data_IF_571841241074
#
_entry.id   IF_571841241074
#
_cell.length_a   1.000
_cell.length_b   1.000
_cell.length_c   1.000
_cell.angle_alpha   90.00
_cell.angle_beta   90.00
_cell.angle_gamma   90.00
#
_symmetry.space_group_name_H-M   'P 1'
#
loop_
_entity.id
_entity.type
_entity.pdbx_description
1 polymer ?
#
# COMPACT_ATOMS: atom_id res chain seq x y z
N UNK A 1 -5.86 -24.08 17.20
CA UNK A 1 -6.91 -23.45 15.93
C UNK A 1 -7.78 -23.95 15.93
N UNK A 2 -8.83 -23.79 16.29
CA UNK A 2 -10.18 -24.68 15.57
C UNK A 2 -10.47 -23.82 14.47
N UNK A 3 -10.81 -25.05 13.48
CA UNK A 3 -11.13 -24.09 11.99
C UNK A 3 -12.39 -24.69 12.13
N UNK A 4 -13.78 -23.82 12.71
CA UNK A 4 -15.12 -24.45 12.48
C UNK A 4 -15.19 -24.18 10.87
N UNK A 5 -16.01 -25.25 10.09
CA UNK A 5 -16.31 -24.90 8.74
C UNK A 5 -16.65 -23.28 8.37
N UNK A 6 -17.34 -22.34 8.84
CA UNK A 6 -17.68 -21.52 8.68
C UNK A 6 -16.94 -20.24 9.26
N UNK A 7 -15.60 -20.25 9.75
CA UNK A 7 -14.94 -19.19 10.31
C UNK A 7 -13.61 -19.47 11.00
N UNK A 8 -13.15 -18.29 11.35
CA UNK A 8 -12.07 -18.71 12.46
C UNK A 8 -12.09 -17.98 13.76
N UNK A 9 -11.55 -18.11 14.87
CA UNK A 9 -12.00 -17.25 16.13
C UNK A 9 -10.80 -17.17 16.37
N UNK A 10 -9.77 -16.10 16.84
CA UNK A 10 -9.05 -15.81 17.68
C UNK A 10 -9.14 -15.59 19.15
N UNK A 11 -8.32 -16.77 19.98
CA UNK A 11 -8.76 -16.29 21.29
C UNK A 11 -8.24 -15.45 22.22
N UNK A 12 -9.26 -14.85 23.05
CA UNK A 12 -9.36 -13.39 23.16
C UNK A 12 -8.10 -13.43 23.84
N UNK A 13 -8.03 -14.32 24.77
CA UNK A 13 -6.78 -14.00 25.83
C UNK A 13 -5.49 -14.46 25.24
N UNK A 14 -5.12 -14.86 23.70
CA UNK A 14 -3.77 -14.93 23.13
C UNK A 14 -3.75 -13.51 22.24
N UNK A 15 -5.00 -12.93 21.84
CA UNK A 15 -5.13 -11.88 21.22
C UNK A 15 -4.78 -10.58 22.48
N UNK A 16 -5.00 -10.72 24.21
CA UNK A 16 -4.97 -9.65 25.01
C UNK A 16 -3.53 -9.76 25.29
N UNK A 17 -2.98 -10.59 25.52
CA UNK A 17 -1.38 -10.96 25.44
C UNK A 17 -0.52 -10.74 24.84
N UNK A 18 -0.85 -10.90 23.13
CA UNK A 18 -0.27 -10.02 22.05
C UNK A 18 -0.12 -8.77 22.11
N UNK A 19 -1.53 -8.17 22.54
CA UNK A 19 -1.81 -6.48 22.34
C UNK A 19 -0.74 -5.99 23.43
N UNK A 20 -0.32 -6.90 24.71
CA UNK A 20 0.36 -6.20 26.04
C UNK A 20 2.02 -6.01 25.44
N UNK A 21 2.37 -7.13 24.44
CA UNK A 21 3.74 -6.90 24.13
C UNK A 21 3.97 -6.86 22.69
N UNK A 22 3.02 -6.27 21.92
CA UNK A 22 2.95 -5.81 20.67
C UNK A 22 2.14 -5.44 20.22
N UNK A 23 2.13 -3.79 18.81
CA UNK A 23 1.73 -2.97 18.66
C UNK A 23 0.62 -4.03 17.86
N UNK A 24 -0.40 -4.25 17.63
CA UNK A 24 -1.27 -4.52 16.71
C UNK A 24 -1.39 -3.83 15.31
N UNK A 25 -1.53 -4.34 14.51
CA UNK A 25 -1.34 -2.91 13.03
C UNK A 25 -2.40 -3.27 12.17
N UNK A 26 -2.87 -4.54 12.13
CA UNK A 26 -4.13 -5.23 11.02
C UNK A 26 -4.50 -7.01 11.85
N UNK A 27 -5.22 -7.22 12.17
CA UNK A 27 -5.95 -8.32 11.62
C UNK A 27 -5.92 -9.06 10.16
N UNK A 28 -5.45 -10.06 10.28
CA UNK A 28 -5.27 -10.99 8.54
C UNK A 28 -6.31 -11.92 8.60
N UNK A 29 -7.32 -12.34 7.99
CA UNK A 29 -7.42 -13.75 6.69
C UNK A 29 -7.80 -13.36 5.87
N UNK A 30 -7.94 -15.11 5.50
CA UNK A 30 -7.94 -15.82 3.73
C UNK A 30 -9.51 -16.44 3.84
N UNK A 31 -9.69 -16.22 2.26
CA UNK A 31 -11.09 -16.94 2.26
C UNK A 31 -10.61 -17.71 1.01
N UNK A 32 -11.15 -18.87 1.49
CA UNK A 32 -10.53 -20.20 0.41
C UNK A 32 -11.32 -20.29 -0.41
N UNK A 33 -12.33 -20.25 -0.61
CA UNK A 33 -13.33 -20.29 -1.71
C UNK A 33 -14.31 -19.34 -2.36
N UNK A 34 -13.54 -17.78 -1.61
CA UNK A 34 -14.48 -16.84 -2.48
C UNK A 34 -13.70 -15.16 -2.19
N UNK A 35 -14.12 -14.57 -2.88
CA UNK A 35 -13.26 -12.85 -2.86
C UNK A 35 -12.99 -12.92 -1.78
N UNK A 36 -12.40 -11.44 -1.55
CA UNK A 36 -12.06 -11.10 -0.99
C UNK A 36 -12.48 -9.66 -0.06
N UNK A 37 -14.58 -10.12 -0.40
CA UNK A 37 -15.11 -8.73 0.21
C UNK A 37 -15.21 -9.33 1.51
N UNK A 38 -15.75 -8.15 2.48
CA UNK A 38 -15.86 -8.49 4.18
C UNK A 38 -16.94 -8.47 4.19
N UNK A 39 -17.07 -10.23 5.24
CA UNK A 39 -18.45 -9.94 5.77
C UNK A 39 -18.86 -9.03 6.90
N UNK A 40 -20.29 -8.90 7.03
CA UNK A 40 -20.48 -7.90 8.01
C UNK A 40 -19.69 -8.14 9.81
N UNK A 41 -19.19 -9.27 10.01
CA UNK A 41 -18.51 -9.95 11.04
C UNK A 41 -17.34 -9.36 11.10
N UNK A 42 -16.89 -9.32 9.46
CA UNK A 42 -14.99 -8.40 9.38
C UNK A 42 -15.81 -7.09 9.84
N UNK A 43 -16.32 -6.68 9.11
CA UNK A 43 -16.27 -4.80 9.24
C UNK A 43 -16.87 -4.24 10.64
N UNK A 44 -17.76 -5.52 11.74
CA UNK A 44 -18.14 -5.08 13.21
C UNK A 44 -16.64 -5.42 13.93
N UNK A 45 -16.12 -6.09 13.26
CA UNK A 45 -14.39 -6.84 14.31
C UNK A 45 -13.74 -5.31 14.15
N UNK A 46 -13.29 -4.72 12.93
CA UNK A 46 -12.66 -3.90 12.63
C UNK A 46 -12.96 -2.65 13.34
N UNK A 47 -14.47 -2.39 13.54
CA UNK A 47 -14.58 -1.04 14.03
C UNK A 47 -14.72 -1.51 15.72
N UNK A 48 -14.85 -2.80 16.32
CA UNK A 48 -14.81 -2.50 17.76
C UNK A 48 -13.73 -2.92 18.03
N UNK A 49 -13.12 -3.46 17.67
CA UNK A 49 -10.93 -3.53 17.67
C UNK A 49 -10.44 -2.13 17.28
N UNK A 50 -11.27 -1.13 17.01
CA UNK A 50 -10.38 0.11 16.02
C UNK A 50 -9.19 -0.62 15.59
N UNK A 51 -9.08 -1.11 14.75
CA UNK A 51 -8.24 -2.23 13.67
C UNK A 51 -8.63 -2.59 12.77
N UNK A 52 -7.68 -2.00 11.24
CA UNK A 52 -7.91 -2.56 9.90
C UNK A 52 -7.93 -3.85 10.04
N UNK A 53 -8.66 -4.33 9.09
CA UNK A 53 -9.08 -5.95 8.60
C UNK A 53 -8.23 -6.12 7.23
N UNK A 54 -7.46 -7.15 7.42
CA UNK A 54 -6.98 -7.86 5.76
C UNK A 54 -7.70 -9.24 5.21
N UNK A 55 -8.26 -8.87 4.13
CA UNK A 55 -9.00 -10.49 3.86
C UNK A 55 -8.32 -10.64 2.12
N UNK A 56 -7.77 -12.07 2.09
CA UNK A 56 -7.00 -12.21 1.08
C UNK A 56 -8.40 -13.58 0.47
N UNK A 57 -8.41 -13.58 -0.76
CA UNK A 57 -8.66 -14.77 -1.58
C UNK A 57 -7.93 -15.14 -2.12
N UNK A 58 -7.76 -16.72 -2.01
CA UNK A 58 -7.03 -17.72 -2.51
C UNK A 58 -7.57 -18.22 -4.00
N UNK A 59 -8.93 -17.92 -4.38
CA UNK A 59 -9.44 -18.18 -5.21
C UNK A 59 -8.99 -17.09 -6.63
N UNK A 60 -8.83 -15.60 -6.35
CA UNK A 60 -8.25 -14.82 -7.28
C UNK A 60 -7.18 -13.75 -7.16
N UNK A 61 -6.77 -14.37 -5.89
CA UNK A 61 -5.29 -14.13 -5.57
C UNK A 61 -5.48 -12.41 -5.01
N UNK A 62 -6.83 -12.56 -4.89
CA UNK A 62 -6.98 -10.68 -4.59
C UNK A 62 -6.64 -10.88 -2.80
N UNK A 63 -6.80 -9.03 -2.37
CA UNK A 63 -6.78 -9.19 -0.75
C UNK A 63 -7.80 -7.55 -1.16
N UNK A 64 -8.53 -7.29 -0.10
CA UNK A 64 -8.79 -5.95 0.26
C UNK A 64 -8.75 -5.72 1.93
N UNK A 65 -8.75 -4.78 2.23
CA UNK A 65 -8.29 -3.71 3.77
C UNK A 65 -9.27 -2.94 3.80
N UNK A 66 -10.15 -2.99 5.21
CA UNK A 66 -10.76 -1.96 5.38
C UNK A 66 -10.83 -1.27 6.17
N UNK A 67 -10.78 -0.18 6.96
CA UNK A 67 -10.07 0.66 8.23
C UNK A 67 -11.44 1.48 8.41
N UNK A 68 -11.37 0.97 10.13
CA UNK A 68 -12.40 1.73 10.84
C UNK A 68 -12.17 3.17 10.61
N UNK A 69 -13.34 3.76 10.93
CA UNK A 69 -13.69 4.70 10.95
C UNK A 69 -13.21 5.83 12.01
N UNK A 70 -12.57 5.30 13.00
CA UNK A 70 -11.59 5.61 14.42
C UNK A 70 -10.32 5.48 14.26
N UNK A 71 -9.60 4.61 12.90
CA UNK A 71 -8.49 4.69 12.47
C UNK A 71 -8.06 5.72 12.14
N UNK A 72 -6.45 5.98 13.15
CA UNK A 72 -5.96 7.42 12.54
C UNK A 72 -5.01 7.05 12.28
N UNK A 73 -4.81 7.24 10.79
CA UNK A 73 -2.97 6.57 10.07
C UNK A 73 -2.28 7.50 11.03
N UNK A 74 -1.01 6.78 11.16
CA UNK A 74 0.32 7.30 11.68
C UNK A 74 0.26 8.59 10.32
N UNK A 75 1.25 9.42 11.16
CA UNK A 75 1.96 10.35 10.35
C UNK A 75 3.04 9.70 9.40
N UNK A 76 3.23 10.21 7.98
CA UNK A 76 4.03 9.65 6.84
C UNK A 76 5.64 8.88 7.10
N UNK A 77 5.95 9.81 8.00
CA UNK A 77 7.07 9.43 8.31
C UNK A 77 7.83 8.64 9.51
N UNK A 78 8.35 7.45 9.57
CA UNK A 78 8.64 6.67 10.83
C UNK A 78 7.49 5.34 10.32
N UNK A 79 6.96 4.95 9.80
CA UNK A 79 5.95 4.09 9.74
C UNK A 79 6.95 2.54 8.93
N UNK A 80 6.79 1.78 9.70
CA UNK A 80 7.38 0.17 9.41
C UNK A 80 6.75 -0.38 8.50
N UNK A 81 7.98 -0.63 7.97
CA UNK A 81 7.49 -1.51 6.37
C UNK A 81 7.07 -3.03 7.15
N UNK A 82 5.63 -3.13 5.83
CA UNK A 82 5.16 -4.34 6.14
C UNK A 82 4.74 -4.59 4.82
N UNK A 83 4.99 -5.78 4.12
CA UNK A 83 4.79 -6.24 3.04
C UNK A 83 3.57 -6.51 2.94
N UNK A 84 3.05 -5.96 1.56
CA UNK A 84 1.57 -6.05 1.06
C UNK A 84 0.39 -5.18 1.65
N UNK A 85 0.78 -4.93 3.45
CA UNK A 85 0.02 -3.91 3.77
C UNK A 85 0.01 -2.47 3.98
N UNK A 86 2.00 -2.27 4.28
CA UNK A 86 2.10 -1.23 4.62
C UNK A 86 4.04 -0.37 3.79
N UNK A 87 4.00 -0.99 2.63
CA UNK A 87 4.51 -0.89 1.28
C UNK A 87 5.02 0.51 0.42
N UNK A 88 5.60 0.35 -0.15
CA UNK A 88 5.77 1.74 -0.93
C UNK A 88 4.90 2.08 -1.91
N UNK A 89 4.25 1.09 -1.93
CA UNK A 89 2.45 1.48 -2.90
C UNK A 89 1.71 1.85 -2.21
N UNK A 90 1.36 0.77 -0.89
CA UNK A 90 0.30 1.60 -0.10
C UNK A 90 0.53 2.93 0.50
N UNK A 91 2.04 3.48 1.18
CA UNK A 91 2.15 4.48 1.46
C UNK A 91 2.01 5.90 0.27
N UNK A 92 2.20 5.40 -1.08
CA UNK A 92 1.69 6.64 -1.81
C UNK A 92 0.21 6.82 -2.34
N UNK A 93 -0.79 5.55 -2.28
CA UNK A 93 -1.80 5.81 -1.59
C UNK A 93 -2.45 6.42 -0.83
N UNK A 94 -1.69 6.60 0.12
CA UNK A 94 -2.29 6.95 1.35
C UNK A 94 -1.87 8.68 1.08
N UNK A 95 -1.04 8.90 1.05
CA UNK A 95 -0.52 10.49 0.29
C UNK A 95 -1.71 10.57 -0.12
N UNK A 96 -2.28 9.65 -1.59
CA UNK A 96 -3.27 10.68 -2.62
C UNK A 96 -4.57 10.72 -1.50
N UNK A 97 -4.69 9.64 -1.00
CA UNK A 97 -5.95 9.50 -0.54
C UNK A 97 -6.79 10.71 0.81
N UNK A 98 -5.33 10.56 1.61
CA UNK A 98 -5.44 11.60 3.13
C UNK A 98 -4.99 12.53 2.64
N UNK A 99 -3.86 12.52 1.83
CA UNK A 99 -3.02 14.05 1.75
C UNK A 99 -4.08 15.05 0.63
N UNK A 100 -4.15 14.97 -0.32
CA UNK A 100 -5.15 15.21 -1.57
C UNK A 100 -6.33 15.04 -0.98
N UNK A 101 -6.90 14.33 -0.35
CA UNK A 101 -8.37 13.67 -0.29
C UNK A 101 -9.04 13.60 -2.21
N UNK A 102 -8.13 12.43 -2.38
CA UNK A 102 -8.46 11.88 -3.83
C UNK A 102 -8.77 10.69 -3.36
N UNK A 103 -10.17 10.05 -3.72
CA UNK A 103 -10.49 8.54 -3.58
C UNK A 103 -10.14 8.12 -4.81
N UNK A 104 -8.82 7.26 -4.82
CA UNK A 104 -8.16 6.10 -5.74
C UNK A 104 -9.49 5.11 -6.13
N UNK A 105 -9.60 4.64 -7.12
CA UNK A 105 -10.46 3.88 -7.44
C UNK A 105 -9.79 2.43 -7.41
N UNK A 106 -10.26 1.23 -7.48
CA UNK A 106 -9.15 -0.29 -7.51
C UNK A 106 -7.70 -0.31 -7.37
N UNK A 107 -7.42 -0.08 -5.95
CA UNK A 107 -6.42 0.15 -5.27
C UNK A 107 -6.12 -1.08 -5.03
N UNK A 108 -6.87 -2.16 -4.28
CA UNK A 108 -7.30 -3.19 -4.14
C UNK A 108 -6.18 -4.36 -4.78
N UNK A 109 -4.81 -4.31 -5.36
CA UNK A 109 -4.30 -5.40 -6.07
C UNK A 109 -2.93 -5.76 -5.22
N UNK A 110 -2.43 -7.10 -5.05
CA UNK A 110 -1.22 -7.12 -5.00
C UNK A 110 -0.15 -6.64 -5.91
N UNK A 111 0.93 -6.38 -5.52
CA UNK A 111 2.29 -6.15 -6.18
C UNK A 111 3.04 -7.13 -5.68
N UNK A 112 2.69 -8.22 -6.62
CA UNK A 112 3.99 -9.23 -6.62
C UNK A 112 5.14 -9.06 -6.84
N UNK A 113 6.22 -9.40 -6.05
CA UNK A 113 7.17 -9.42 -6.81
C UNK A 113 7.87 -10.36 -7.02
N UNK A 114 8.75 -10.77 -7.76
CA UNK A 114 9.90 -12.03 -8.27
C UNK A 114 10.80 -12.27 -6.85
N UNK A 115 11.97 -13.17 -6.85
CA UNK A 115 12.88 -13.37 -6.09
C UNK A 115 13.60 -12.37 -6.32
N UNK A 116 14.05 -12.07 -7.79
CA UNK A 116 14.94 -11.01 -7.93
C UNK A 116 14.24 -9.39 -8.13
N UNK A 117 13.41 -9.56 -6.93
CA UNK A 117 12.48 -8.14 -6.58
C UNK A 117 12.23 -7.18 -7.91
N UNK A 118 12.03 -8.04 -8.76
CA UNK A 118 11.14 -7.42 -10.31
C UNK A 118 9.95 -7.52 -10.25
N UNK A 119 9.09 -6.36 -10.52
CA UNK A 119 7.87 -6.76 -10.87
C UNK A 119 7.74 -7.43 -11.72
N UNK A 120 6.52 -8.61 -11.95
CA UNK A 120 6.19 -9.60 -13.08
C UNK A 120 5.41 -8.84 -14.00
N UNK A 121 5.50 -9.32 -15.52
CA UNK A 121 4.35 -7.99 -16.55
C UNK A 121 3.18 -8.32 -16.03
N UNK A 122 2.73 -9.21 -15.17
CA UNK A 122 1.39 -8.67 -15.17
C UNK A 122 0.84 -7.64 -13.72
N UNK A 123 1.94 -7.67 -13.13
CA UNK A 123 1.94 -6.62 -12.47
C UNK A 123 2.11 -5.18 -12.47
N UNK A 124 2.85 -5.40 -13.59
CA UNK A 124 2.97 -3.89 -14.44
C UNK A 124 1.92 -3.89 -15.22
N UNK A 125 0.95 -4.37 -15.60
CA UNK A 125 -0.44 -4.31 -16.17
C UNK A 125 -0.96 -3.46 -15.24
N UNK A 126 -1.20 -4.25 -14.59
CA UNK A 126 -2.34 -3.75 -12.89
C UNK A 126 -2.07 -2.31 -12.81
N UNK A 127 -0.29 -1.89 -12.38
CA UNK A 127 -0.76 -0.51 -12.05
C UNK A 127 -0.57 0.36 -13.66
N UNK A 128 -0.27 -0.17 -14.97
CA UNK A 128 -0.92 0.62 -15.85
C UNK A 128 -2.10 1.25 -15.88
N UNK A 129 -2.81 0.02 -15.52
CA UNK A 129 -4.44 0.39 -15.64
C UNK A 129 -4.92 0.99 -14.67
N UNK A 130 -4.51 0.93 -13.49
CA UNK A 130 -4.62 1.97 -12.10
C UNK A 130 -4.75 2.90 -12.64
N UNK A 131 -3.16 3.83 -13.01
CA UNK A 131 -2.75 4.77 -13.44
C UNK A 131 -3.81 5.12 -14.27
N UNK A 132 -4.21 4.63 -15.73
CA UNK A 132 -5.12 5.43 -16.58
C UNK A 132 -6.79 5.28 -16.06
N UNK A 133 -6.97 4.17 -14.72
CA UNK A 133 -8.01 4.58 -14.16
C UNK A 133 -8.57 5.54 -13.05
N UNK A 134 -7.15 6.33 -13.07
CA UNK A 134 -7.16 7.34 -12.07
C UNK A 134 -6.69 8.72 -12.35
N UNK A 135 -6.77 8.51 -13.45
CA UNK A 135 -6.10 9.70 -14.24
C UNK A 135 -4.43 10.13 -14.08
N UNK A 136 -3.84 9.33 -13.90
CA UNK A 136 -2.59 9.45 -13.97
C UNK A 136 -2.18 9.44 -14.95
N UNK A 137 -1.42 10.78 -15.94
CA UNK A 137 -0.49 11.42 -16.62
C UNK A 137 1.02 11.04 -16.90
N UNK A 138 2.34 10.78 -17.25
CA UNK A 138 3.16 10.42 -17.64
C UNK A 138 3.32 11.96 -17.56
N UNK A 139 4.38 12.31 -17.28
CA UNK A 139 4.96 13.80 -17.46
C UNK A 139 6.29 13.74 -17.41
N UNK A 140 6.91 14.87 -18.31
CA UNK A 140 8.51 14.88 -17.99
C UNK A 140 9.01 15.49 -16.62
N UNK A 141 10.45 14.95 -16.00
CA UNK A 141 10.55 14.89 -14.67
C UNK A 141 10.81 16.60 -14.85
N UNK A 142 11.05 17.30 -16.39
CA UNK A 142 11.67 18.68 -16.25
C UNK A 142 9.95 19.50 -15.27
N UNK A 143 8.95 19.01 -15.65
CA UNK A 143 7.74 19.49 -15.33
C UNK A 143 6.77 19.08 -14.35
N UNK A 144 7.91 18.34 -13.32
CA UNK A 144 7.39 17.56 -11.89
C UNK A 144 7.40 19.18 -10.86
N UNK A 145 6.11 18.83 -10.07
CA UNK A 145 5.74 19.55 -8.81
C UNK A 145 5.43 18.71 -7.86
N UNK A 146 5.92 18.86 -6.68
CA UNK A 146 5.39 18.73 -5.31
C UNK A 146 3.88 18.13 -5.88
N UNK A 147 3.61 16.43 -5.05
CA UNK A 147 2.83 16.14 -5.24
C UNK A 147 2.80 14.67 -6.20
N UNK A 148 3.71 14.78 -7.40
CA UNK A 148 3.52 14.01 -8.12
C UNK A 148 4.20 12.85 -7.88
N UNK A 149 3.78 11.80 -8.21
CA UNK A 149 4.62 10.07 -8.06
C UNK A 149 6.01 10.17 -8.90
N UNK A 150 6.80 9.64 -8.30
CA UNK A 150 8.02 9.48 -8.89
C UNK A 150 7.98 7.89 -8.83
N UNK A 151 8.75 7.33 -9.84
CA UNK A 151 8.67 5.57 -9.96
C UNK A 151 10.05 5.73 -10.04
N UNK A 152 10.70 5.05 -9.49
CA UNK A 152 12.31 4.43 -9.73
C UNK A 152 12.78 3.33 -10.06
N UNK A 153 13.70 3.31 -10.90
CA UNK A 153 14.09 1.95 -11.84
C UNK A 153 14.74 1.02 -10.23
N UNK A 154 14.86 -0.33 -10.89
CA UNK A 154 15.73 -1.20 -9.96
C UNK A 154 17.34 -0.86 -11.21
N UNK A 155 17.81 -2.15 -10.29
CA UNK A 155 19.23 -2.45 -11.12
C UNK A 155 19.15 -2.68 -12.89
N UNK A 156 18.11 -3.27 -12.87
CA UNK A 156 17.76 -3.79 -14.76
C UNK A 156 16.67 -2.99 -15.27
N UNK A 157 16.92 -1.86 -15.28
CA UNK A 157 15.69 -0.99 -15.83
C UNK A 157 14.24 -1.30 -15.61
N UNK A 158 13.86 -2.03 -14.48
CA UNK A 158 12.52 -2.38 -13.99
C UNK A 158 11.84 -1.56 -13.39
N UNK A 159 11.04 -1.31 -13.35
CA UNK A 159 10.57 0.13 -12.41
C UNK A 159 10.36 -0.63 -10.79
N UNK A 160 10.73 -0.26 -9.61
CA UNK A 160 10.30 -1.31 -8.75
C UNK A 160 10.26 -0.47 -7.01
N UNK A 161 10.17 1.08 -7.31
CA UNK A 161 9.70 1.81 -6.09
C UNK A 161 8.90 3.21 -6.54
N UNK A 162 8.27 3.48 -5.57
CA UNK A 162 7.47 4.57 -5.77
C UNK A 162 7.71 5.46 -4.50
N UNK A 163 7.41 6.76 -4.74
CA UNK A 163 7.53 7.69 -4.06
C UNK A 163 6.68 9.10 -4.32
N UNK A 164 6.90 10.03 -3.78
CA UNK A 164 5.66 11.22 -3.93
C UNK A 164 6.95 12.33 -3.60
N UNK A 165 7.05 13.26 -4.78
CA UNK A 165 8.22 14.61 -4.77
C UNK A 165 7.34 15.48 -3.86
N UNK A 166 8.00 16.34 -3.13
CA UNK A 166 7.69 17.19 -2.33
C UNK A 166 8.59 18.61 -2.25
N UNK A 167 7.84 19.59 -1.66
CA UNK A 167 9.02 21.06 -2.06
C UNK A 167 10.44 20.82 -1.42
N UNK A 168 10.92 21.84 -1.73
CA UNK A 168 12.47 22.04 -1.78
C UNK A 168 13.59 20.92 -1.91
N UNK A 169 13.46 20.06 -3.52
CA UNK A 169 14.04 19.10 -3.89
C UNK A 169 13.73 18.23 -2.91
N UNK A 170 12.56 17.97 -2.00
CA UNK A 170 12.43 16.48 -1.58
C UNK A 170 12.21 15.29 -1.89
N UNK A 171 11.86 14.51 -1.46
CA UNK A 171 10.40 13.06 -1.74
C UNK A 171 10.72 12.29 -0.85
N UNK A 172 9.35 11.63 -0.23
CA UNK A 172 8.66 10.93 0.46
C UNK A 172 8.87 9.37 -0.05
N UNK A 173 9.13 8.85 0.86
CA UNK A 173 9.00 7.20 0.46
C UNK A 173 9.34 5.75 1.35
N UNK A 174 8.97 5.14 1.17
CA UNK A 174 9.19 3.80 1.91
C UNK A 174 9.67 2.58 1.19
N UNK A 175 11.41 2.41 1.86
CA UNK A 175 11.32 1.44 1.30
C UNK A 175 11.69 0.21 2.46
N UNK A 176 11.51 -1.51 1.76
CA UNK A 176 11.90 -2.48 2.49
C UNK A 176 13.10 -2.28 3.57
N UNK A 177 12.91 -2.99 4.69
CA UNK A 177 13.54 -2.78 5.40
C UNK A 177 14.08 -1.30 6.27
N UNK A 178 13.54 -0.78 6.00
CA UNK A 178 13.49 0.84 6.27
C UNK A 178 12.22 1.53 6.68
N UNK A 179 12.05 2.90 7.98
CA UNK A 179 11.42 3.41 8.29
C UNK A 179 11.45 4.21 6.63
N UNK A 180 9.38 4.77 6.58
CA UNK A 180 9.06 5.57 5.86
C UNK A 180 10.04 7.21 6.02
N UNK A 181 10.42 7.94 5.32
CA UNK A 181 11.38 8.64 5.32
C UNK A 181 10.84 9.38 4.18
N UNK A 182 11.74 10.40 4.76
CA UNK A 182 12.13 12.00 3.42
C UNK A 182 13.39 11.86 3.20
N UNK A 183 13.81 11.86 1.97
CA UNK A 183 15.41 12.25 1.42
C UNK A 183 15.42 13.21 0.39
N UNK A 184 16.45 14.20 0.33
CA UNK A 184 16.94 14.78 -0.76
C UNK A 184 16.83 14.43 -2.22
N UNK A 185 16.63 14.81 -3.29
CA UNK A 185 16.22 14.53 -4.83
C UNK A 185 17.78 14.70 -5.17
N UNK A 186 18.70 14.52 -5.14
CA UNK A 186 20.14 14.65 -5.40
C UNK A 186 20.27 13.91 -6.77
N UNK A 187 21.10 13.99 -7.34
CA UNK A 187 21.35 13.58 -8.54
C UNK A 187 21.52 12.34 -9.13
N UNK A 188 22.01 10.83 -8.07
CA UNK A 188 22.09 9.71 -7.61
C UNK A 188 20.97 9.11 -7.97
N UNK A 189 19.86 9.95 -7.18
CA UNK A 189 18.12 9.77 -7.24
C UNK A 189 17.36 10.15 -8.73
N UNK A 190 17.89 10.90 -9.18
CA UNK A 190 17.52 11.61 -10.16
C UNK A 190 17.65 10.74 -11.58
N UNK A 191 18.98 10.22 -11.55
CA UNK A 191 19.68 9.26 -12.03
C UNK A 191 18.37 7.95 -12.49
N UNK A 192 17.98 7.29 -11.42
CA UNK A 192 17.31 6.14 -10.95
C UNK A 192 15.42 6.58 -11.08
N UNK A 193 15.37 8.17 -11.64
CA UNK A 193 13.51 8.09 -12.21
C UNK A 193 13.43 7.31 -13.17
N UNK A 194 12.47 6.47 -13.15
CA UNK A 194 12.18 5.90 -14.39
C UNK A 194 10.70 6.48 -14.93
N UNK A 195 10.43 7.04 -14.01
CA UNK A 195 8.97 7.89 -15.28
C UNK A 195 8.74 9.16 -13.80
N UNK A 196 7.54 9.75 -14.30
CA UNK A 196 6.88 10.49 -13.14
C UNK A 196 5.45 10.68 -13.51
N UNK A 197 4.54 10.89 -12.95
CA UNK A 197 2.92 10.41 -13.30
C UNK A 197 2.63 12.05 -12.06
N UNK A 198 1.93 12.75 -12.77
CA UNK A 198 0.34 13.20 -12.57
C UNK A 198 -0.91 12.78 -12.46
N UNK A 199 -1.14 13.18 -11.55
CA UNK A 199 -2.83 12.98 -10.92
C UNK A 199 -3.78 14.15 -11.92
N UNK A 200 -4.08 14.55 -12.33
CA UNK A 200 -5.34 15.19 -12.96
C UNK A 200 -7.13 14.97 -12.91
N UNK A 201 -7.24 15.91 -11.42
CA UNK A 201 -8.71 15.92 -11.29
C UNK A 201 -9.68 16.03 -12.32
N UNK A 202 -10.14 15.63 -12.80
CA UNK A 202 -11.71 15.27 -13.32
C UNK A 202 -12.92 16.91 -12.89
#
# INVERSE_FOLDING_TARGET
YEFPKNGFKICPHEFLKIKQTYEIICLYHSHPTCGCEFSQKDLTQAEELCLPICVYSLQDESFNIHFPKSYKIKEFIGREYIDHFQNCWKFVYDYYDFKKQLKLKDFNFYLERSADKKYPAKTILKITDFFKRNSFKKISFSEAIPGDLLIFMAINNNFSHFAVLLDNNEFMHHQEGFLSSKNLLNDDYIKKIHSVYRIHNN
#
